data_IF_560941412487
#
_entry.id   IF_560941412487
#
_cell.length_a   1.000
_cell.length_b   1.000
_cell.length_c   1.000
_cell.angle_alpha   90.00
_cell.angle_beta   90.00
_cell.angle_gamma   90.00
#
_symmetry.space_group_name_H-M   'P 1'
#
loop_
_entity.id
_entity.type
_entity.pdbx_description
1 polymer ?
#
# COMPACT_ATOMS: atom_id res chain seq x y z
N UNK A 1 25.33 -3.49 1.17
CA UNK A 1 24.87 -4.45 0.96
C UNK A 1 23.51 -4.78 2.41
N UNK A 2 22.83 -4.73 1.35
CA UNK A 2 21.48 -5.15 2.70
C UNK A 2 21.48 -6.50 3.24
N UNK A 3 22.02 -6.38 3.97
CA UNK A 3 22.29 -8.01 4.90
C UNK A 3 20.28 -8.68 5.49
N UNK A 4 20.80 -9.87 4.47
CA UNK A 4 19.83 -10.59 4.84
C UNK A 4 19.71 -11.06 6.45
N UNK A 5 20.65 -11.49 7.13
CA UNK A 5 19.89 -11.39 8.49
C UNK A 5 19.63 -10.54 9.41
N UNK A 6 20.07 -9.27 9.17
CA UNK A 6 19.24 -8.40 9.73
C UNK A 6 17.95 -8.04 9.53
N UNK A 7 17.04 -8.65 8.35
CA UNK A 7 16.09 -8.36 7.57
C UNK A 7 14.99 -9.49 8.19
N UNK A 8 15.18 -10.46 8.76
CA UNK A 8 14.90 -11.82 8.98
C UNK A 8 14.05 -11.72 10.35
N UNK A 9 14.45 -10.94 10.93
CA UNK A 9 13.70 -10.21 12.27
C UNK A 9 12.81 -9.38 13.11
N UNK A 10 12.60 -8.34 11.84
CA UNK A 10 12.23 -6.84 11.36
C UNK A 10 11.11 -6.62 11.45
N UNK A 11 10.74 -5.94 13.47
CA UNK A 11 9.03 -5.33 12.83
C UNK A 11 7.84 -6.08 12.81
N UNK A 12 7.87 -7.76 13.47
CA UNK A 12 6.93 -8.10 13.49
C UNK A 12 6.36 -8.87 12.21
N UNK A 13 6.89 -8.78 11.02
CA UNK A 13 6.58 -8.91 9.64
C UNK A 13 7.11 -10.60 9.33
N UNK A 14 6.63 -11.56 10.15
CA UNK A 14 7.47 -12.93 9.86
C UNK A 14 6.94 -13.58 8.92
N UNK A 15 6.13 -13.58 8.04
CA UNK A 15 6.44 -13.61 6.56
C UNK A 15 6.93 -13.61 5.86
N UNK A 16 6.90 -12.20 5.15
CA UNK A 16 7.65 -11.41 4.33
C UNK A 16 9.13 -11.54 4.19
N UNK A 17 9.54 -10.61 5.25
CA UNK A 17 11.02 -10.69 5.56
C UNK A 17 11.71 -12.26 4.98
N UNK A 18 11.22 -13.01 6.24
CA UNK A 18 12.12 -14.08 5.58
C UNK A 18 11.82 -14.98 4.43
N UNK A 19 10.68 -14.75 3.24
CA UNK A 19 10.70 -14.89 2.10
C UNK A 19 11.80 -14.27 1.03
N UNK A 20 11.89 -13.20 1.73
CA UNK A 20 12.29 -11.67 0.40
C UNK A 20 14.03 -12.29 0.81
N UNK A 21 14.85 -12.72 1.95
CA UNK A 21 15.78 -13.31 2.75
C UNK A 21 16.30 -14.41 2.04
N UNK A 22 15.30 -15.24 1.42
CA UNK A 22 15.59 -16.44 0.92
C UNK A 22 15.80 -15.98 -0.83
N UNK A 23 14.61 -15.28 -1.23
CA UNK A 23 14.81 -14.69 -2.77
C UNK A 23 16.11 -13.86 -3.08
N UNK A 24 16.50 -13.66 -1.75
CA UNK A 24 17.29 -12.57 -1.89
C UNK A 24 19.19 -13.22 -2.32
N UNK A 25 18.91 -14.47 -2.14
CA UNK A 25 20.46 -15.65 -1.96
C UNK A 25 21.11 -15.76 -3.67
N UNK A 26 19.53 -15.47 -4.31
CA UNK A 26 20.14 -15.42 -5.73
C UNK A 26 20.45 -14.15 -6.51
N UNK A 27 20.28 -13.15 -6.09
CA UNK A 27 20.84 -11.75 -6.67
C UNK A 27 20.64 -10.85 -5.73
N UNK A 28 20.89 -9.50 -5.82
CA UNK A 28 20.84 -8.09 -4.93
C UNK A 28 20.52 -7.29 -5.86
N UNK A 29 20.41 -7.55 -7.24
CA UNK A 29 19.98 -6.35 -8.05
C UNK A 29 18.23 -6.04 -7.62
N UNK A 30 17.88 -4.48 -7.76
CA UNK A 30 16.26 -3.88 -7.88
C UNK A 30 15.82 -5.18 -8.47
N UNK A 31 15.82 -5.00 -9.58
CA UNK A 31 15.08 -6.01 -10.29
C UNK A 31 14.52 -7.46 -10.00
N UNK A 32 15.24 -7.63 -9.80
CA UNK A 32 15.14 -9.03 -8.75
C UNK A 32 14.08 -8.91 -7.43
N UNK A 33 14.51 -7.77 -6.48
CA UNK A 33 13.94 -8.05 -5.37
C UNK A 33 12.46 -7.85 -5.66
N UNK A 34 12.19 -6.63 -7.13
CA UNK A 34 10.74 -6.29 -7.15
C UNK A 34 10.33 -7.48 -7.67
N UNK A 35 11.11 -8.44 -8.49
CA UNK A 35 10.63 -9.77 -9.19
C UNK A 35 9.45 -10.48 -8.16
N UNK A 36 9.84 -10.93 -6.81
CA UNK A 36 9.49 -11.29 -5.76
C UNK A 36 8.06 -11.20 -5.68
N UNK A 37 7.70 -9.26 -6.06
CA UNK A 37 6.79 -9.36 -5.62
C UNK A 37 5.77 -9.59 -6.64
N UNK A 38 6.33 -8.92 -8.31
CA UNK A 38 5.52 -9.55 -9.43
C UNK A 38 4.83 -10.63 -9.68
N UNK A 39 5.83 -11.74 -8.46
CA UNK A 39 4.57 -13.25 -8.23
C UNK A 39 3.23 -12.84 -7.95
N UNK A 40 3.57 -12.58 -6.97
CA UNK A 40 2.24 -12.63 -6.02
C UNK A 40 1.19 -11.65 -7.24
N UNK A 41 1.68 -10.50 -7.41
CA UNK A 41 0.39 -9.65 -8.16
C UNK A 41 0.13 -10.86 -9.10
N UNK A 42 1.10 -11.71 -10.24
CA UNK A 42 0.33 -12.26 -11.22
C UNK A 42 -0.81 -13.57 -10.26
N UNK A 43 -0.32 -14.20 -9.45
CA UNK A 43 -0.94 -15.29 -8.63
C UNK A 43 -2.26 -14.36 -8.05
N UNK A 44 -2.40 -13.10 -7.82
CA UNK A 44 -3.23 -12.42 -7.27
C UNK A 44 -4.47 -12.42 -8.39
N UNK A 45 -4.16 -11.69 -9.76
CA UNK A 45 -4.46 -11.78 -11.19
C UNK A 45 -5.62 -13.06 -11.06
N UNK A 46 -4.94 -14.14 -10.74
CA UNK A 46 -5.46 -15.54 -11.04
C UNK A 46 -6.46 -15.74 -10.51
N UNK A 47 -6.05 -15.69 -9.16
CA UNK A 47 -6.99 -15.52 -7.96
C UNK A 47 -8.52 -14.98 -8.10
N UNK A 48 -8.33 -13.75 -8.26
CA UNK A 48 -9.87 -12.81 -8.50
C UNK A 48 -10.59 -13.31 -9.98
N UNK A 49 -9.51 -13.91 -11.02
CA UNK A 49 -10.20 -14.61 -12.07
C UNK A 49 -11.52 -15.99 -11.31
N UNK A 50 -10.10 -16.94 -10.70
CA UNK A 50 -10.85 -17.87 -10.33
C UNK A 50 -11.98 -17.82 -8.77
N UNK A 51 -12.10 -16.57 -8.40
CA UNK A 51 -12.85 -15.98 -6.68
C UNK A 51 -14.34 -15.43 -8.00
N UNK A 52 -14.15 -14.90 -8.80
CA UNK A 52 -15.31 -14.47 -9.79
C UNK A 52 -15.88 -15.20 -10.81
N UNK A 53 -15.05 -16.58 -11.41
CA UNK A 53 -15.72 -17.58 -11.96
C UNK A 53 -16.59 -18.01 -10.98
N UNK A 54 -16.04 -18.77 -9.62
CA UNK A 54 -16.10 -19.66 -9.15
C UNK A 54 -17.63 -19.01 -8.26
N UNK A 55 -17.88 -17.99 -8.32
CA UNK A 55 -18.93 -17.12 -7.52
C UNK A 55 -20.17 -16.73 -8.66
N UNK A 56 -19.60 -16.65 -9.70
CA UNK A 56 -20.78 -16.10 -10.76
C UNK A 56 -20.14 -16.64 -11.93
N UNK A 57 -19.44 -16.41 -13.25
CA UNK A 57 -19.06 -17.20 -14.38
C UNK A 57 -17.97 -16.37 -14.72
N UNK A 58 -17.45 -17.28 -15.95
CA UNK A 58 -16.20 -17.27 -16.36
C UNK A 58 -15.96 -15.15 -16.86
N UNK A 59 -17.07 -15.01 -17.82
CA UNK A 59 -16.95 -13.65 -17.78
C UNK A 59 -16.78 -12.74 -16.32
N UNK A 60 -17.34 -12.47 -15.64
CA UNK A 60 -17.31 -12.02 -14.10
C UNK A 60 -15.89 -11.92 -13.72
N UNK A 61 -15.44 -13.45 -13.28
CA UNK A 61 -13.90 -13.03 -14.23
C UNK A 61 -13.20 -12.82 -14.27
N UNK A 62 -12.98 -12.67 -15.34
CA UNK A 62 -11.95 -11.99 -16.68
C UNK A 62 -12.45 -10.65 -16.74
N UNK A 63 -13.73 -10.12 -16.23
CA UNK A 63 -13.74 -8.71 -15.82
C UNK A 63 -12.93 -8.27 -14.30
N UNK A 64 -12.89 -9.24 -13.68
CA UNK A 64 -12.58 -8.61 -12.43
C UNK A 64 -11.19 -8.74 -12.17
N UNK A 65 -10.30 -10.07 -13.14
CA UNK A 65 -9.49 -9.67 -13.18
C UNK A 65 -8.29 -8.59 -14.11
N UNK A 66 -9.31 -8.71 -15.38
CA UNK A 66 -8.92 -7.19 -15.86
C UNK A 66 -8.47 -5.96 -15.56
N UNK A 67 -9.55 -6.09 -14.49
CA UNK A 67 -9.93 -4.69 -13.92
C UNK A 67 -8.74 -4.66 -13.09
N UNK A 68 -8.10 -5.42 -12.31
CA UNK A 68 -6.63 -5.77 -11.14
C UNK A 68 -5.93 -5.65 -12.07
N UNK A 69 -5.85 -6.32 -13.16
CA UNK A 69 -4.35 -5.85 -14.18
C UNK A 69 -3.99 -4.36 -14.18
N UNK A 70 -5.18 -3.89 -14.28
CA UNK A 70 -5.04 -2.68 -14.79
C UNK A 70 -5.00 -1.48 -14.01
N UNK A 71 -5.30 -1.63 -12.55
CA UNK A 71 -5.40 -1.31 -10.87
C UNK A 71 -3.97 -0.15 -11.25
N UNK A 72 -3.97 1.21 -10.76
CA UNK A 72 -2.76 1.72 -10.85
C UNK A 72 -2.53 1.47 -9.78
N UNK A 73 -3.17 1.30 -8.51
CA UNK A 73 -2.33 1.01 -7.26
C UNK A 73 -1.92 -0.12 -7.17
N UNK A 74 -2.41 -1.66 -7.74
CA UNK A 74 -1.75 -2.40 -7.68
C UNK A 74 -0.60 -2.68 -8.59
N UNK A 75 -0.59 -2.33 -9.27
CA UNK A 75 0.43 -2.10 -10.58
C UNK A 75 1.66 -1.31 -9.69
N UNK A 76 1.40 -0.31 -8.72
CA UNK A 76 2.53 0.47 -7.66
C UNK A 76 3.43 -0.80 -6.69
N UNK A 77 2.23 -1.55 -6.34
CA UNK A 77 2.80 -2.20 -5.56
C UNK A 77 3.15 -3.50 -5.94
N UNK A 78 2.88 -4.15 -6.88
CA UNK A 78 3.86 -5.42 -7.87
C UNK A 78 4.79 -4.49 -8.60
N UNK A 79 5.56 -3.73 -8.15
CA UNK A 79 6.90 -2.86 -8.59
C UNK A 79 7.60 -2.68 -7.38
N UNK A 80 7.18 -2.74 -6.26
CA UNK A 80 7.75 -2.28 -4.85
C UNK A 80 8.01 -3.43 -4.16
N UNK A 81 9.17 -3.35 -3.43
CA UNK A 81 9.87 -4.45 -2.33
C UNK A 81 9.39 -4.35 -1.29
N UNK A 82 7.73 -4.88 -1.36
CA UNK A 82 6.75 -4.78 0.07
C UNK A 82 6.11 -5.55 -0.22
N UNK A 83 5.32 -6.56 1.27
CA UNK A 83 4.40 -7.17 1.50
C UNK A 83 3.39 -7.18 0.26
N UNK A 84 2.47 -6.15 0.52
CA UNK A 84 1.06 -5.77 -0.18
C UNK A 84 0.77 -6.86 -1.29
N UNK A 85 1.55 -7.09 -2.33
CA UNK A 85 0.86 -8.15 -3.13
C UNK A 85 1.26 -9.67 -2.78
N UNK A 86 1.84 -9.98 -1.59
CA UNK A 86 1.86 -10.90 -0.82
C UNK A 86 0.69 -11.21 -0.25
N UNK A 87 0.18 -10.41 0.41
CA UNK A 87 -0.87 -10.26 1.71
C UNK A 87 -2.19 -10.26 0.63
N UNK A 88 -2.30 -9.40 -0.58
CA UNK A 88 -3.54 -9.53 -1.45
C UNK A 88 -3.64 -11.23 -1.86
N UNK A 89 -2.41 -11.76 -2.45
CA UNK A 89 -2.62 -13.25 -2.70
C UNK A 89 -2.96 -14.00 -1.67
N UNK A 90 -2.51 -14.08 -0.41
CA UNK A 90 -2.87 -14.88 0.31
C UNK A 90 -4.42 -14.44 0.95
N UNK A 91 -4.70 -13.26 1.01
CA UNK A 91 -6.05 -13.14 1.05
C UNK A 91 -7.43 -13.66 -0.01
N UNK A 92 -6.57 -13.49 -1.09
CA UNK A 92 -7.81 -13.54 -2.00
C UNK A 92 -7.49 -15.43 -1.97
N UNK A 93 -6.59 -16.05 -2.06
CA UNK A 93 -6.84 -17.51 -1.85
C UNK A 93 -7.42 -18.18 -0.44
N UNK A 94 -7.08 -17.51 0.71
CA UNK A 94 -8.28 -17.87 1.53
C UNK A 94 -9.96 -17.42 1.59
N UNK A 95 -10.01 -16.34 0.95
CA UNK A 95 -11.17 -16.02 0.40
C UNK A 95 -11.96 -17.33 -0.45
N UNK A 96 -11.39 -17.71 -1.38
CA UNK A 96 -11.74 -19.09 -2.18
C UNK A 96 -12.06 -20.25 -1.69
N UNK A 97 -10.53 -20.37 -0.78
CA UNK A 97 -10.76 -21.59 0.34
C UNK A 97 -12.53 -21.05 1.01
N UNK A 98 -12.94 -19.84 2.00
CA UNK A 98 -13.94 -19.87 2.39
C UNK A 98 -15.07 -20.28 1.72
N UNK A 99 -15.22 -19.48 0.49
CA UNK A 99 -16.17 -19.65 -0.90
C UNK A 99 -16.50 -20.97 -1.12
N UNK A 100 -15.53 -22.21 -1.23
CA UNK A 100 -15.71 -23.32 -0.71
C UNK A 100 -16.34 -24.21 0.33
N UNK A 101 -15.88 -23.56 1.20
CA UNK A 101 -15.94 -24.09 2.37
C UNK A 101 -17.61 -24.08 3.11
N UNK A 102 -18.38 -22.53 2.37
CA UNK A 102 -19.39 -22.17 2.52
C UNK A 102 -20.39 -22.90 1.87
N UNK A 103 -19.75 -23.40 0.30
CA UNK A 103 -21.00 -23.82 -0.47
C UNK A 103 -20.36 -25.76 -0.11
N UNK A 104 -19.14 -26.61 0.28
CA UNK A 104 -19.03 -27.82 0.94
C UNK A 104 -18.71 -28.08 1.99
N UNK A 105 -20.03 -27.70 3.54
CA UNK A 105 -19.42 -27.18 4.62
C UNK A 105 -19.02 -28.72 5.26
N UNK A 106 -18.77 -29.84 4.84
CA UNK A 106 -18.62 -31.00 5.06
C UNK A 106 -16.87 -31.17 4.84
N UNK A 107 -16.47 -30.73 3.67
CA UNK A 107 -15.24 -30.49 3.29
C UNK A 107 -14.03 -30.05 4.08
N UNK A 108 -13.83 -30.57 5.21
CA UNK A 108 -12.19 -30.20 6.26
C UNK A 108 -11.35 -29.49 5.55
N UNK A 109 -10.83 -30.60 4.65
CA UNK A 109 -10.17 -29.89 3.46
C UNK A 109 -9.71 -27.46 3.11
N UNK A 110 -11.19 -27.50 2.88
CA UNK A 110 -11.67 -26.35 2.36
C UNK A 110 -11.19 -25.65 4.04
N UNK A 111 -11.83 -25.51 4.63
CA UNK A 111 -12.23 -25.05 6.54
C UNK A 111 -10.72 -24.79 6.66
N UNK A 112 -9.51 -25.86 6.90
CA UNK A 112 -8.33 -26.12 7.62
C UNK A 112 -7.54 -24.85 6.12
N UNK A 113 -7.75 -25.22 5.01
CA UNK A 113 -7.05 -24.17 3.92
C UNK A 113 -7.68 -22.69 4.15
N UNK A 114 -8.99 -22.15 4.38
CA UNK A 114 -8.89 -21.13 4.64
C UNK A 114 -8.71 -20.44 6.09
N UNK A 115 -8.33 -21.25 7.23
CA UNK A 115 -7.46 -21.13 8.26
C UNK A 115 -6.21 -21.18 8.48
N UNK A 116 -5.39 -21.31 7.58
CA UNK A 116 -4.43 -21.28 7.44
C UNK A 116 -4.12 -20.30 6.52
N UNK A 117 -4.78 -19.94 5.41
CA UNK A 117 -4.34 -18.46 4.50
C UNK A 117 -4.81 -17.30 5.19
N UNK A 118 -6.10 -17.36 6.34
CA UNK A 118 -5.66 -16.39 7.27
C UNK A 118 -4.89 -15.88 8.13
N UNK A 119 -4.09 -17.24 8.80
CA UNK A 119 -2.97 -17.18 9.93
C UNK A 119 -2.03 -16.81 8.71
N UNK A 120 -1.74 -16.82 7.83
CA UNK A 120 -0.49 -16.46 6.68
C UNK A 120 -1.08 -14.89 5.96
N UNK A 121 -1.93 -14.79 5.92
CA UNK A 121 -2.00 -13.35 5.68
C UNK A 121 -2.06 -12.49 7.16
N UNK A 122 -2.16 -13.01 8.46
CA UNK A 122 -2.17 -12.11 9.66
C UNK A 122 -0.42 -11.64 9.48
N UNK A 123 0.16 -13.01 8.91
CA UNK A 123 1.74 -12.82 9.76
C UNK A 123 2.26 -12.18 8.73
N UNK A 124 1.09 -11.85 7.59
CA UNK A 124 1.84 -10.94 6.82
C UNK A 124 1.79 -9.34 7.15
N UNK A 125 0.35 -9.09 7.88
CA UNK A 125 0.16 -7.75 8.31
C UNK A 125 -1.12 -8.13 9.37
N UNK A 126 -0.83 -7.38 10.78
CA UNK A 126 -2.00 -7.57 11.06
C UNK A 126 -3.67 -7.13 11.02
N UNK A 127 -3.47 -6.20 10.22
CA UNK A 127 -4.53 -5.46 9.70
C UNK A 127 -5.23 -6.59 9.04
N UNK A 128 -4.60 -7.48 7.94
CA UNK A 128 -5.92 -8.25 7.51
C UNK A 128 -6.58 -8.91 8.54
N UNK A 129 -6.18 -9.08 9.68
CA UNK A 129 -7.26 -10.11 10.84
C UNK A 129 -8.74 -9.11 10.37
N UNK A 130 -9.22 -8.00 9.82
CA UNK A 130 -10.40 -7.68 9.57
C UNK A 130 -10.91 -8.68 8.82
N UNK A 131 -10.76 -9.31 8.15
CA UNK A 131 -11.54 -10.09 7.54
C UNK A 131 -12.14 -10.95 7.66
N UNK A 132 -11.49 -11.57 8.82
CA UNK A 132 -12.49 -12.33 10.02
C UNK A 132 -13.78 -12.02 10.16
N UNK A 133 -14.10 -10.61 10.76
CA UNK A 133 -15.05 -10.38 11.03
C UNK A 133 -16.28 -10.33 9.62
N UNK A 134 -15.46 -10.65 8.62
CA UNK A 134 -16.68 -10.85 7.30
C UNK A 134 -16.98 -12.05 7.23
N UNK A 135 -15.95 -13.15 7.44
CA UNK A 135 -16.07 -14.33 7.61
C UNK A 135 -16.83 -14.99 8.50
N UNK A 136 -16.79 -14.70 9.42
CA UNK A 136 -17.42 -14.67 10.69
C UNK A 136 -19.25 -14.59 10.37
N UNK A 137 -19.64 -13.19 9.80
CA UNK A 137 -20.55 -12.83 9.39
C UNK A 137 -21.33 -13.61 8.59
N UNK A 138 -20.58 -14.13 7.62
CA UNK A 138 -20.97 -15.00 6.06
C UNK A 138 -21.30 -16.34 6.58
N UNK A 139 -20.10 -17.15 7.42
CA UNK A 139 -20.77 -18.27 8.00
C UNK A 139 -21.99 -17.77 8.92
N UNK A 140 -21.76 -16.96 9.74
CA UNK A 140 -22.84 -17.21 10.69
C UNK A 140 -24.48 -16.89 9.70
N UNK A 141 -24.10 -15.67 9.19
CA UNK A 141 -25.72 -16.01 8.52
C UNK A 141 -25.69 -16.86 7.47
N UNK A 142 -24.95 -17.63 6.70
CA UNK A 142 -24.99 -18.88 6.22
C UNK A 142 -26.10 -20.05 6.68
N UNK A 143 -25.36 -19.93 8.21
CA UNK A 143 -25.62 -21.51 8.92
C UNK A 143 -26.35 -21.49 10.13
N UNK A 144 -26.81 -19.90 10.03
CA UNK A 144 -27.95 -19.36 11.17
C UNK A 144 -28.55 -20.58 11.65
N UNK A 145 -29.53 -21.48 10.52
CA UNK A 145 -30.35 -22.08 10.80
C UNK A 145 -29.73 -23.58 11.01
N UNK A 146 -28.75 -23.95 10.88
CA UNK A 146 -27.78 -25.28 10.53
C UNK A 146 -26.55 -25.82 12.20
N UNK A 147 -26.80 -25.23 13.17
CA UNK A 147 -25.77 -25.16 14.19
C UNK A 147 -24.60 -26.37 14.12
N UNK A 148 -25.00 -27.56 13.30
CA UNK A 148 -23.94 -28.49 13.05
C UNK A 148 -22.84 -27.69 12.30
N UNK A 149 -23.31 -27.67 11.13
CA UNK A 149 -22.46 -26.69 10.23
C UNK A 149 -21.57 -25.98 10.72
N UNK A 150 -22.61 -24.97 11.26
CA UNK A 150 -21.66 -23.59 11.99
C UNK A 150 -20.78 -24.31 13.21
N UNK A 151 -21.04 -24.75 13.97
CA UNK A 151 -20.07 -25.47 14.74
C UNK A 151 -18.71 -26.14 14.20
N UNK A 152 -18.99 -26.50 12.81
CA UNK A 152 -17.98 -27.39 12.05
C UNK A 152 -17.09 -26.33 11.75
N UNK A 153 -17.00 -24.91 11.86
CA UNK A 153 -15.94 -23.56 11.59
C UNK A 153 -15.68 -23.45 13.30
N UNK A 154 -15.88 -23.92 14.36
CA UNK A 154 -15.36 -23.50 15.69
C UNK A 154 -13.92 -24.17 15.43
N UNK A 155 -13.54 -25.70 15.22
CA UNK A 155 -12.20 -26.13 15.60
C UNK A 155 -10.81 -25.45 14.42
N UNK A 156 -11.71 -25.20 12.84
CA UNK A 156 -10.32 -24.64 12.15
C UNK A 156 -10.49 -22.75 12.67
N UNK A 157 -11.11 -22.11 13.65
CA UNK A 157 -11.76 -21.03 14.23
C UNK A 157 -10.55 -20.91 15.36
N UNK A 158 -11.38 -21.84 16.28
CA UNK A 158 -10.17 -21.74 17.45
C UNK A 158 -8.82 -22.33 17.42
N UNK A 159 -8.21 -23.21 16.55
CA UNK A 159 -6.51 -23.24 15.54
C UNK A 159 -6.36 -21.84 15.21
N UNK A 160 -6.98 -21.13 14.60
CA UNK A 160 -6.59 -19.81 13.88
C UNK A 160 -6.31 -18.80 15.27
N UNK A 161 -7.53 -18.78 15.72
CA UNK A 161 -7.34 -18.13 17.45
C UNK A 161 -5.87 -18.14 18.40
N UNK A 162 -5.11 -19.12 18.01
CA UNK A 162 -4.32 -19.56 19.30
C UNK A 162 -2.85 -19.42 18.48
N UNK A 163 -2.89 -20.16 16.87
CA UNK A 163 -1.71 -19.75 16.17
C UNK A 163 -1.57 -17.89 16.15
N UNK A 164 -2.65 -17.31 16.47
CA UNK A 164 -2.51 -15.77 16.17
C UNK A 164 -2.25 -14.94 17.53
N UNK A 165 -2.50 -15.64 18.65
CA UNK A 165 -1.71 -14.96 20.49
C UNK A 165 -0.61 -14.51 20.47
N UNK A 166 0.21 -15.23 20.06
CA UNK A 166 2.11 -14.28 19.86
C UNK A 166 1.70 -12.87 19.19
N UNK A 167 1.12 -13.36 18.28
CA UNK A 167 1.27 -11.79 17.23
C UNK A 167 0.32 -10.76 17.88
N UNK A 168 -0.86 -11.40 18.29
CA UNK A 168 -1.82 -10.12 19.47
C UNK A 168 -1.00 -9.20 20.87
N UNK A 169 -0.65 -10.28 21.29
CA UNK A 169 0.30 -10.34 22.77
C UNK A 169 1.81 -9.30 22.13
N UNK A 170 2.00 -9.13 20.90
CA UNK A 170 3.17 -8.55 20.56
C UNK A 170 2.76 -7.41 20.16
N UNK A 171 1.59 -6.73 19.37
CA UNK A 171 0.83 -5.81 18.83
C UNK A 171 0.44 -5.19 20.26
N UNK A 172 -0.20 -5.64 21.14
CA UNK A 172 -0.88 -4.90 22.32
C UNK A 172 0.36 -4.07 23.05
N UNK A 173 1.53 -5.50 23.44
CA UNK A 173 2.89 -4.77 23.65
C UNK A 173 3.49 -3.41 23.00
N UNK A 174 3.40 -3.29 21.42
CA UNK A 174 3.89 -2.27 20.74
C UNK A 174 2.90 -1.23 20.86
N UNK A 175 1.71 -1.13 20.70
CA UNK A 175 0.21 -0.31 21.17
C UNK A 175 0.52 0.66 22.36
N UNK A 176 0.63 -0.08 23.50
CA UNK A 176 1.24 0.46 24.96
C UNK A 176 2.23 0.76 25.72
N UNK A 177 3.14 0.27 24.44
CA UNK A 177 4.66 0.73 24.78
C UNK A 177 5.19 2.81 24.57
N UNK A 178 3.99 3.16 23.68
CA UNK A 178 3.99 3.97 22.67
C UNK A 178 4.99 3.65 21.51
N UNK A 179 5.50 2.84 21.20
CA UNK A 179 6.08 2.89 20.38
C UNK A 179 5.71 3.27 18.53
N UNK A 180 4.58 2.83 18.76
CA UNK A 180 4.08 3.09 17.06
C UNK A 180 2.97 4.17 16.79
N UNK A 181 3.20 5.20 17.30
CA UNK A 181 2.23 6.59 17.12
C UNK A 181 2.21 6.77 15.03
N UNK A 182 1.57 6.29 14.36
CA UNK A 182 1.06 6.72 13.48
C UNK A 182 -0.29 7.55 13.79
N UNK A 183 -0.05 9.23 14.16
CA UNK A 183 -1.19 9.84 14.32
C UNK A 183 -1.32 10.28 13.32
N UNK A 184 -1.81 9.59 12.62
CA UNK A 184 -3.23 9.96 11.02
C UNK A 184 -4.25 10.71 11.58
N UNK A 185 -4.82 11.78 10.98
CA UNK A 185 -5.93 12.51 11.13
C UNK A 185 -7.01 11.16 11.58
N UNK A 186 -8.57 11.31 11.79
CA UNK A 186 -9.50 10.38 12.06
C UNK A 186 -10.34 10.45 10.77
N UNK A 187 -10.49 9.64 10.18
CA UNK A 187 -11.20 9.91 8.75
C UNK A 187 -12.53 10.16 8.51
N UNK A 188 -13.10 11.54 8.02
CA UNK A 188 -14.70 11.32 7.25
C UNK A 188 -14.62 10.57 6.61
N UNK A 189 -16.43 11.13 6.09
CA UNK A 189 -16.74 10.25 4.73
C UNK A 189 -16.07 10.77 3.24
N UNK A 190 -15.56 11.83 3.47
CA UNK A 190 -14.58 12.47 2.32
C UNK A 190 -13.20 11.15 2.01
N UNK A 191 -12.90 11.28 3.36
CA UNK A 191 -11.64 9.97 3.32
C UNK A 191 -12.15 8.72 2.68
N UNK A 192 -13.16 7.91 2.94
CA UNK A 192 -13.64 6.83 2.08
C UNK A 192 -13.98 6.90 1.23
N UNK A 193 -14.93 7.94 0.38
CA UNK A 193 -15.23 8.54 -0.61
C UNK A 193 -13.32 8.62 -1.70
N UNK A 194 -12.64 8.73 -0.99
CA UNK A 194 -11.33 8.96 -1.28
C UNK A 194 -10.46 7.83 -1.70
N UNK A 195 -10.90 6.80 -0.29
CA UNK A 195 -10.17 5.16 -0.73
C UNK A 195 -10.96 4.42 -1.77
N UNK A 196 -11.98 5.00 -2.01
CA UNK A 196 -12.94 3.81 -3.09
C UNK A 196 -12.26 4.39 -4.05
N UNK A 197 -11.90 5.83 -4.66
CA UNK A 197 -10.84 6.16 -5.85
C UNK A 197 -10.22 5.76 -5.57
N UNK A 198 -9.44 5.75 -5.02
CA UNK A 198 -8.08 5.20 -4.97
C UNK A 198 -7.77 3.28 -5.15
N UNK A 199 -8.41 2.67 -4.69
CA UNK A 199 -8.67 1.19 -4.88
C UNK A 199 -8.87 1.09 -5.96
N UNK A 200 -9.84 1.48 -6.90
CA UNK A 200 -10.52 1.41 -8.29
C UNK A 200 -9.45 1.70 -8.98
N UNK A 201 -9.37 2.81 -9.86
CA UNK A 201 -8.77 3.49 -10.52
C UNK A 201 -7.66 5.45 -10.11
N UNK A 202 -7.93 5.95 -9.70
CA UNK A 202 -6.67 6.90 -9.38
C UNK A 202 -6.32 7.48 -7.77
N UNK A 203 -5.25 6.70 -7.92
CA UNK A 203 -4.50 6.23 -6.55
C UNK A 203 -4.03 7.98 -5.90
N UNK A 204 -3.86 8.90 -6.65
CA UNK A 204 -2.91 10.45 -6.42
C UNK A 204 -3.98 10.94 -5.88
N UNK A 205 -3.71 12.40 -4.95
CA UNK A 205 -4.24 13.53 -5.20
C UNK A 205 -4.62 14.22 -6.43
N UNK A 206 -5.57 14.46 -6.55
CA UNK A 206 -6.18 15.71 -7.91
C UNK A 206 -5.87 16.44 -8.19
N UNK A 207 -4.26 17.33 -9.06
CA UNK A 207 -4.35 18.42 -9.44
C UNK A 207 -4.53 18.36 -11.07
N UNK A 208 -5.03 19.25 -11.71
CA UNK A 208 -5.77 20.64 -11.63
C UNK A 208 -7.62 20.38 -10.86
N UNK A 209 -8.38 21.17 -11.12
CA UNK A 209 -9.87 21.52 -10.80
C UNK A 209 -10.57 20.14 -11.44
N UNK A 210 -10.35 20.27 -13.22
CA UNK A 210 -11.13 19.46 -13.79
C UNK A 210 -10.95 18.18 -13.58
N UNK A 211 -9.72 17.73 -13.00
CA UNK A 211 -9.66 16.07 -13.13
C UNK A 211 -10.01 16.35 -11.39
N UNK A 212 -10.27 16.80 -10.50
CA UNK A 212 -10.90 16.46 -9.52
C UNK A 212 -12.63 16.14 -9.67
N UNK A 213 -13.16 17.26 -10.47
CA UNK A 213 -14.52 17.28 -10.97
C UNK A 213 -14.58 16.07 -11.37
N UNK A 214 -14.47 15.58 -12.88
CA UNK A 214 -14.10 14.35 -13.47
C UNK A 214 -14.05 13.34 -12.22
N UNK A 215 -13.23 12.96 -11.46
CA UNK A 215 -12.83 12.29 -10.13
C UNK A 215 -14.15 12.00 -9.31
N UNK A 216 -14.89 13.44 -9.31
CA UNK A 216 -15.70 13.05 -8.41
C UNK A 216 -17.51 13.03 -9.26
N UNK A 217 -17.30 13.01 -9.99
CA UNK A 217 -18.92 11.98 -11.30
C UNK A 217 -18.16 10.71 -11.30
N UNK A 218 -16.60 10.35 -11.40
CA UNK A 218 -16.40 8.81 -11.23
C UNK A 218 -16.54 8.09 -10.36
N UNK A 219 -16.30 8.70 -9.08
CA UNK A 219 -16.66 7.79 -7.69
C UNK A 219 -18.36 7.83 -7.66
N UNK A 220 -18.91 8.46 -7.95
CA UNK A 220 -20.42 8.59 -8.19
C UNK A 220 -20.80 7.65 -8.69
N UNK A 221 -20.65 7.79 -10.07
CA UNK A 221 -20.59 6.20 -11.02
C UNK A 221 -20.14 4.78 -10.49
N UNK A 222 -19.10 5.10 -10.05
CA UNK A 222 -18.71 3.38 -9.20
C UNK A 222 -19.52 3.34 -7.75
N UNK A 223 -19.90 4.01 -7.32
CA UNK A 223 -20.54 3.40 -6.09
C UNK A 223 -21.92 2.94 -6.67
N UNK A 224 -22.81 3.68 -8.07
CA UNK A 224 -23.82 3.48 -8.36
C UNK A 224 -23.88 1.52 -8.90
N UNK A 225 -22.61 1.49 -9.81
CA UNK A 225 -22.70 0.32 -10.30
C UNK A 225 -22.24 -0.95 -9.10
N UNK A 226 -21.33 -0.20 -7.65
CA UNK A 226 -21.53 -1.62 -6.84
C UNK A 226 -22.91 -1.40 -6.29
N UNK A 227 -24.08 -0.25 -6.43
CA UNK A 227 -25.39 -0.26 -5.76
C UNK A 227 -26.41 -1.38 -6.24
N UNK A 228 -26.20 -1.04 -8.21
CA UNK A 228 -26.58 -2.36 -8.83
C UNK A 228 -26.37 -3.38 -8.28
N UNK A 229 -24.96 -3.58 -8.32
CA UNK A 229 -24.68 -5.13 -8.19
C UNK A 229 -25.54 -5.52 -6.86
N UNK A 230 -25.70 -4.95 -6.00
CA UNK A 230 -26.25 -5.16 -4.36
C UNK A 230 -27.69 -5.54 -5.02
N UNK A 231 -28.55 -4.43 -5.16
CA UNK A 231 -29.81 -3.90 -5.06
C UNK A 231 -30.55 -4.95 -6.16
N UNK A 232 -29.95 -4.61 -7.19
CA UNK A 232 -30.73 -4.99 -8.40
C UNK A 232 -31.03 -6.61 -8.82
N UNK A 233 -32.33 -7.17 -8.83
CA UNK A 233 -32.82 -8.40 -9.23
C UNK A 233 -32.01 -9.15 -10.50
N UNK A 234 -32.16 -10.15 -10.65
CA UNK A 234 -31.62 -11.05 -9.16
C UNK A 234 -30.65 -10.92 -8.60
N UNK A 235 -31.00 -10.89 -6.85
CA UNK A 235 -29.90 -10.73 -6.07
C UNK A 235 -29.21 -12.06 -5.92
N UNK A 236 -27.99 -12.10 -6.02
CA UNK A 236 -27.22 -13.70 -6.16
C UNK A 236 -27.30 -13.20 -4.45
N UNK A 237 -26.72 -14.42 -3.28
CA UNK A 237 -26.17 -14.70 -1.82
C UNK A 237 -24.54 -14.03 -2.32
N UNK A 238 -24.11 -14.88 -3.28
CA UNK A 238 -22.80 -14.61 -3.46
C UNK A 238 -22.06 -13.25 -3.70
N UNK A 239 -23.01 -12.30 -4.39
CA UNK A 239 -22.71 -10.90 -4.71
C UNK A 239 -22.75 -10.22 -2.92
N UNK A 240 -23.48 -10.30 -2.47
CA UNK A 240 -23.46 -10.04 -0.34
C UNK A 240 -22.67 -11.13 -0.10
N UNK A 241 -21.28 -11.86 -0.64
CA UNK A 241 -20.13 -12.22 0.19
C UNK A 241 -18.99 -11.44 -0.14
N UNK A 242 -19.07 -11.38 -1.63
CA UNK A 242 -18.27 -10.19 -1.92
C UNK A 242 -18.24 -8.48 -1.79
N UNK A 243 -19.50 -8.43 -1.40
CA UNK A 243 -19.68 -6.57 -0.99
C UNK A 243 -19.37 -7.12 1.01
N UNK A 244 -19.77 -8.25 1.66
CA UNK A 244 -19.00 -8.54 2.91
C UNK A 244 -17.54 -7.94 2.94
N UNK A 245 -17.15 -9.29 2.16
CA UNK A 245 -14.95 -8.80 1.98
C UNK A 245 -14.89 -7.42 1.38
N UNK A 246 -15.39 -6.83 1.36
CA UNK A 246 -14.66 -5.77 0.62
C UNK A 246 -15.50 -4.36 1.55
N UNK A 247 -16.78 -4.34 2.28
CA UNK A 247 -16.97 -3.78 2.88
C UNK A 247 -17.02 -4.08 4.62
N UNK A 248 -17.49 -4.85 5.06
CA UNK A 248 -17.19 -5.22 6.59
C UNK A 248 -15.70 -5.02 7.43
N UNK A 249 -14.58 -5.18 6.65
CA UNK A 249 -13.11 -5.26 6.89
C UNK A 249 -12.99 -3.37 6.87
N UNK A 250 -13.28 -2.91 5.96
CA UNK A 250 -13.18 -0.86 5.39
C UNK A 250 -13.87 -0.66 6.80
N UNK A 251 -14.86 -0.70 7.03
CA UNK A 251 -15.99 -0.42 8.37
C UNK A 251 -15.31 -0.40 9.76
N UNK A 252 -15.26 -1.64 9.68
CA UNK A 252 -14.25 -2.00 11.46
C UNK A 252 -12.89 -0.94 11.45
N UNK A 253 -12.31 -1.23 10.44
CA UNK A 253 -11.06 -0.16 10.40
C UNK A 253 -11.40 1.46 10.32
N UNK A 254 -12.84 1.37 10.12
CA UNK A 254 -13.02 2.73 10.20
C UNK A 254 -13.48 3.49 11.19
N UNK A 255 -14.07 2.36 11.93
CA UNK A 255 -14.45 2.50 13.80
C UNK A 255 -13.21 2.09 14.53
N UNK A 256 -12.64 1.39 14.09
CA UNK A 256 -11.16 1.07 14.83
C UNK A 256 -10.51 2.73 15.18
N UNK A 257 -10.44 3.58 14.09
CA UNK A 257 -9.95 4.74 13.43
C UNK A 257 -10.17 5.67 14.57
N UNK A 258 -11.90 5.73 14.35
CA UNK A 258 -12.18 6.46 15.55
C UNK A 258 -12.32 6.44 17.06
N UNK A 259 -12.72 5.05 17.50
CA UNK A 259 -12.26 4.68 19.00
C UNK A 259 -11.20 4.95 19.61
N UNK A 260 -10.03 4.54 18.79
CA UNK A 260 -8.35 4.69 18.96
C UNK A 260 -8.04 5.34 18.14
N UNK A 261 -6.70 4.94 17.97
CA UNK A 261 -5.42 5.69 16.92
C UNK A 261 -6.28 5.50 15.44
N UNK A 262 -5.90 6.75 14.71
CA UNK A 262 -6.43 6.56 13.72
C UNK A 262 -5.24 5.69 12.88
N UNK A 263 -5.92 4.42 12.32
CA UNK A 263 -4.91 3.53 11.38
C UNK A 263 -5.69 4.04 9.91
N UNK A 264 -6.31 4.93 9.56
CA UNK A 264 -6.73 4.51 8.31
C UNK A 264 -5.41 5.37 7.21
N UNK A 265 -4.97 4.62 6.39
CA UNK A 265 -4.11 4.13 5.52
C UNK A 265 -4.20 3.47 4.37
N UNK A 266 -4.32 4.14 3.30
CA UNK A 266 -4.73 3.77 1.87
C UNK A 266 -4.08 2.16 1.49
N UNK A 267 -2.80 2.10 1.86
CA UNK A 267 -1.86 1.18 2.04
C UNK A 267 -2.25 -0.49 2.98
N UNK A 268 -3.17 0.03 3.90
CA UNK A 268 -3.85 -1.23 4.68
C UNK A 268 -4.95 -1.82 4.17
N UNK A 269 -5.39 -0.72 3.32
CA UNK A 269 -7.17 -1.71 2.28
C UNK A 269 -6.48 -2.14 1.16
N UNK A 270 -5.53 -2.75 0.73
CA UNK A 270 -4.93 -2.99 -0.38
C UNK A 270 -5.54 -4.62 -0.75
N UNK A 271 -5.54 -5.14 0.76
CA UNK A 271 -6.20 -6.41 0.41
C UNK A 271 -7.94 -6.50 -0.10
N UNK A 272 -8.15 -5.33 0.30
CA UNK A 272 -9.62 -4.70 -0.27
C UNK A 272 -10.18 -4.98 -1.20
N UNK A 273 -8.79 -4.06 -2.02
CA UNK A 273 -9.12 -3.58 -3.49
C UNK A 273 -9.79 -4.70 -4.58
N UNK A 274 -9.12 -6.45 -4.51
CA UNK A 274 -9.62 -7.33 -5.49
C UNK A 274 -11.39 -7.20 -5.03
N UNK A 275 -11.95 -7.33 -3.71
CA UNK A 275 -13.73 -7.49 -4.01
C UNK A 275 -14.10 -6.06 -4.42
N UNK A 276 -13.34 -5.26 -3.83
CA UNK A 276 -14.10 -3.94 -4.56
C UNK A 276 -14.70 -3.96 -6.41
N UNK A 277 -13.26 -4.42 -7.22
CA UNK A 277 -13.24 -4.39 -8.25
C UNK A 277 -14.28 -5.99 -8.77
N UNK A 278 -14.18 -6.78 -7.79
CA UNK A 278 -15.46 -7.71 -8.45
C UNK A 278 -16.40 -7.42 -8.50
N UNK A 279 -16.70 -6.76 -7.12
CA UNK A 279 -18.40 -6.11 -6.74
C UNK A 279 -18.25 -5.02 -8.09
N UNK A 280 -17.72 -4.26 -8.42
CA UNK A 280 -17.58 -3.52 -9.65
C UNK A 280 -18.04 -4.12 -11.40
N UNK A 281 -17.25 -5.21 -11.23
CA UNK A 281 -17.07 -6.56 -12.21
C UNK A 281 -18.86 -6.35 -12.22
N UNK A 282 -19.55 -7.45 -11.46
CA UNK A 282 -20.86 -7.50 -11.08
C UNK A 282 -21.68 -6.76 -11.39
N UNK A 283 -21.87 -5.58 -10.80
CA UNK A 283 -22.37 -4.27 -11.59
C UNK A 283 -22.26 -3.76 -12.60
N UNK A 284 -21.18 -3.55 -13.10
CA UNK A 284 -21.30 -3.47 -14.87
C UNK A 284 -21.71 -4.69 -15.49
N UNK A 285 -21.77 -6.22 -15.44
CA UNK A 285 -22.52 -6.98 -16.07
C UNK A 285 -23.92 -7.42 -16.25
N UNK A 286 -24.47 -6.77 -14.90
CA UNK A 286 -25.75 -6.53 -14.77
C UNK A 286 -26.27 -5.37 -15.27
N UNK A 287 -25.43 -4.14 -15.75
CA UNK A 287 -25.45 -3.16 -16.55
C UNK A 287 -25.59 -3.44 -18.08
N UNK A 288 -24.41 -4.27 -18.14
CA UNK A 288 -23.76 -4.47 -19.88
C UNK A 288 -25.60 -5.52 -20.57
N UNK A 289 -25.85 -6.17 -19.48
CA UNK A 289 -27.28 -7.10 -19.93
C UNK A 289 -28.52 -6.48 -20.02
N UNK A 290 -28.40 -5.69 -19.49
CA UNK A 290 -30.13 -4.60 -19.73
C UNK A 290 -29.65 -3.62 -20.20
N UNK A 291 -28.39 -2.43 -20.16
CA UNK A 291 -28.58 -1.23 -21.14
C UNK A 291 -27.34 -1.34 -21.69
N UNK A 292 -26.76 -2.02 -22.85
CA UNK A 292 -25.41 -1.94 -23.26
C UNK A 292 -24.97 -0.57 -23.75
N UNK A 293 -25.57 0.80 -24.16
CA UNK A 293 -25.13 2.03 -24.42
C UNK A 293 -24.37 2.72 -22.93
N UNK A 294 -25.51 2.48 -21.73
CA UNK A 294 -24.70 2.75 -20.49
C UNK A 294 -23.70 1.64 -20.10
N UNK A 295 -23.86 0.94 -20.35
CA UNK A 295 -22.41 -0.29 -20.19
C UNK A 295 -21.56 0.34 -20.69
N UNK A 296 -21.43 0.79 -21.96
CA UNK A 296 -20.25 0.99 -22.25
C UNK A 296 -20.06 2.40 -22.03
N UNK A 297 -20.45 3.61 -21.67
CA UNK A 297 -20.43 4.85 -20.89
C UNK A 297 -19.91 4.52 -19.67
N UNK A 298 -20.35 3.44 -18.81
CA UNK A 298 -19.36 2.78 -18.11
C UNK A 298 -18.11 2.73 -17.97
N UNK A 299 -17.93 1.87 -19.11
CA UNK A 299 -16.52 1.35 -19.32
C UNK A 299 -15.36 2.43 -19.67
N UNK A 300 -16.09 3.51 -20.96
CA UNK A 300 -15.13 4.50 -20.89
C UNK A 300 -14.66 5.19 -20.25
N UNK A 301 -16.14 5.77 -18.76
CA UNK A 301 -15.58 6.83 -17.74
C UNK A 301 -14.35 6.13 -17.07
N UNK A 302 -14.68 4.64 -16.71
CA UNK A 302 -13.52 3.77 -15.82
C UNK A 302 -12.03 3.61 -16.29
N UNK A 303 -11.86 3.33 -17.53
CA UNK A 303 -10.83 3.29 -18.56
C UNK A 303 -10.39 4.75 -19.01
N UNK A 304 -11.12 5.53 -19.34
CA UNK A 304 -10.35 6.83 -19.11
C UNK A 304 -10.00 7.43 -17.70
N UNK A 305 -10.63 6.80 -16.31
CA UNK A 305 -10.04 7.63 -14.84
C UNK A 305 -8.73 6.41 -15.01
N UNK A 306 -8.53 5.29 -14.85
CA UNK A 306 -7.59 4.17 -15.55
C UNK A 306 -6.22 5.02 -15.74
N UNK A 307 -6.53 4.95 -17.62
CA UNK A 307 -5.60 5.89 -18.14
C UNK A 307 -4.81 7.00 -17.44
N UNK A 308 -5.86 7.26 -17.22
CA UNK A 308 -5.47 8.98 -16.54
C UNK A 308 -4.18 8.89 -15.24
N UNK A 309 -4.40 7.46 -14.40
CA UNK A 309 -4.23 7.29 -12.91
C UNK A 309 -2.86 6.60 -13.47
N UNK A 310 -2.60 5.41 -14.94
CA UNK A 310 -1.44 4.93 -15.30
C UNK A 310 -0.83 5.95 -15.60
N UNK A 311 -1.13 6.78 -16.56
CA UNK A 311 -0.43 7.81 -17.14
C UNK A 311 0.31 9.30 -16.28
N UNK A 312 -0.38 9.36 -14.92
CA UNK A 312 0.22 10.12 -14.26
C UNK A 312 0.95 8.93 -13.48
N UNK A 313 0.91 7.81 -13.03
CA UNK A 313 1.58 6.97 -12.14
C UNK A 313 3.39 6.82 -13.32
N UNK A 314 3.41 6.89 -14.09
CA UNK A 314 4.49 6.24 -15.90
C UNK A 314 5.42 8.02 -15.56
N UNK A 315 4.79 9.07 -15.74
CA UNK A 315 5.21 10.42 -15.95
C UNK A 315 5.13 11.18 -15.12
N UNK A 316 4.84 11.03 -13.67
CA UNK A 316 5.22 11.57 -12.61
C UNK A 316 6.67 11.47 -11.54
N UNK A 317 6.75 12.14 -11.35
CA UNK A 317 8.81 12.31 -10.28
C UNK A 317 7.48 11.73 -9.08
N UNK A 318 6.25 11.97 -9.28
CA UNK A 318 5.77 11.75 -7.67
C UNK A 318 5.17 10.41 -7.68
N UNK A 319 5.05 9.89 -6.80
CA UNK A 319 5.11 8.42 -6.51
C UNK A 319 3.74 8.49 -5.61
N UNK A 320 2.76 7.58 -5.87
CA UNK A 320 1.72 7.22 -4.70
C UNK A 320 2.08 7.97 -2.93
N UNK A 321 0.83 8.36 -2.65
CA UNK A 321 1.23 9.00 -1.66
C UNK A 321 2.41 9.26 -0.31
N UNK A 322 3.51 10.00 -1.17
CA UNK A 322 4.38 10.88 -1.03
C UNK A 322 5.89 9.22 -0.54
N UNK A 323 5.89 8.74 -1.57
CA UNK A 323 6.88 7.81 -2.20
C UNK A 323 7.39 8.76 -3.07
N UNK A 324 8.14 9.46 -3.05
CA UNK A 324 8.79 10.63 -3.18
C UNK A 324 9.94 9.70 -4.34
N UNK A 325 10.07 9.80 -5.56
CA UNK A 325 10.53 8.90 -6.81
C UNK A 325 11.32 8.34 -6.54
N UNK A 326 12.20 8.03 -7.63
CA UNK A 326 13.65 7.32 -7.78
C UNK A 326 15.17 7.88 -7.99
N UNK A 327 14.61 9.01 -6.72
CA UNK A 327 15.47 10.31 -6.28
C UNK A 327 16.90 10.12 -5.84
N UNK A 328 16.72 8.97 -4.80
CA UNK A 328 17.81 8.13 -4.30
C UNK A 328 18.87 7.62 -5.16
N UNK A 329 18.93 7.15 -6.87
CA UNK A 329 19.93 6.45 -7.36
C UNK A 329 20.27 7.85 -8.28
N UNK A 330 19.85 9.02 -8.55
CA UNK A 330 20.23 10.23 -8.97
C UNK A 330 21.24 10.91 -8.59
N UNK A 331 21.24 11.41 -6.91
CA UNK A 331 21.25 12.02 -6.05
C UNK A 331 23.02 10.81 -5.30
N UNK A 332 22.34 9.74 -5.49
CA UNK A 332 23.73 8.59 -5.14
C UNK A 332 25.05 8.47 -6.13
N UNK A 333 24.44 8.49 -7.52
CA UNK A 333 25.20 9.12 -9.04
C UNK A 333 26.05 10.07 -8.73
N UNK A 334 25.13 11.63 -8.13
CA UNK A 334 25.76 12.82 -8.34
C UNK A 334 27.18 12.86 -7.21
N UNK A 335 26.90 12.39 -6.04
CA UNK A 335 27.84 12.53 -4.76
C UNK A 335 29.06 11.68 -5.17
N UNK A 336 28.60 10.31 -5.54
CA UNK A 336 29.70 8.85 -6.29
C UNK A 336 30.72 9.90 -7.27
N UNK A 337 29.91 10.66 -8.00
CA UNK A 337 31.14 11.45 -9.00
C UNK A 337 31.87 12.40 -8.70
N UNK A 338 31.55 13.06 -7.58
CA UNK A 338 32.25 14.58 -7.18
C UNK A 338 32.74 14.56 -6.30
N UNK A 339 32.62 13.29 -4.90
CA UNK A 339 33.14 12.96 -3.83
C UNK A 339 34.28 13.23 -3.97
N UNK A 340 35.27 13.41 -2.61
CA UNK A 340 36.75 13.16 -2.18
C UNK A 340 36.39 13.00 -0.96
N UNK A 341 37.38 12.13 -0.33
CA UNK A 341 37.99 11.57 0.66
C UNK A 341 37.75 12.60 2.05
N UNK A 342 37.27 12.01 3.10
CA UNK A 342 36.70 13.62 3.70
C UNK A 342 35.32 13.70 3.63
N UNK A 343 34.66 13.95 2.88
CA UNK A 343 33.55 14.20 2.79
C UNK A 343 32.06 14.09 3.75
N UNK A 344 31.42 14.47 3.84
CA UNK A 344 30.49 14.39 5.25
C UNK A 344 29.24 14.51 3.89
N UNK A 345 28.32 13.24 4.15
CA UNK A 345 26.80 13.76 3.61
C UNK A 345 25.69 13.90 4.90
N UNK A 346 25.20 15.05 4.43
CA UNK A 346 23.78 15.47 5.28
C UNK A 346 22.78 14.81 5.06
N UNK A 347 22.11 13.98 5.32
CA UNK A 347 20.11 13.02 5.01
C UNK A 347 20.11 14.20 6.44
N UNK A 348 18.84 15.31 5.21
CA UNK A 348 17.92 15.85 6.25
C UNK A 348 16.55 15.54 5.59
N UNK A 349 15.58 14.55 5.51
CA UNK A 349 14.53 14.30 4.74
C UNK A 349 13.98 13.30 5.89
N UNK A 350 12.96 13.96 6.46
CA UNK A 350 11.97 13.71 7.63
C UNK A 350 11.29 12.71 7.33
N UNK A 351 10.75 12.24 6.62
CA UNK A 351 9.74 11.23 6.38
C UNK A 351 10.65 9.43 5.38
N UNK A 352 11.96 10.01 5.34
CA UNK A 352 12.49 9.28 4.41
C UNK A 352 13.86 8.92 5.50
N UNK A 353 13.84 7.57 5.16
CA UNK A 353 15.20 6.81 5.81
C UNK A 353 16.12 7.23 5.14
N UNK A 354 17.55 6.98 5.58
CA UNK A 354 18.40 7.41 4.81
C UNK A 354 18.92 5.88 3.85
N UNK A 355 18.24 5.02 4.60
CA UNK A 355 18.66 3.54 3.85
C UNK A 355 18.93 3.30 2.81
N UNK A 356 17.87 3.84 1.66
CA UNK A 356 17.65 3.89 -0.02
C UNK A 356 19.17 4.35 -0.49
N UNK A 357 19.44 5.82 0.06
CA UNK A 357 20.46 6.16 -0.16
C UNK A 357 22.12 5.07 0.37
N UNK A 358 21.75 4.73 1.12
CA UNK A 358 23.14 4.20 1.69
C UNK A 358 23.01 2.86 0.84
N UNK A 359 21.85 2.44 0.25
CA UNK A 359 21.96 1.39 -0.77
C UNK A 359 22.50 1.82 -1.99
N UNK A 360 22.46 2.69 -2.61
CA UNK A 360 23.43 3.10 -3.49
C UNK A 360 24.70 3.95 -3.55
N UNK A 361 24.50 4.80 -2.79
CA UNK A 361 26.00 5.20 -2.16
C UNK A 361 27.00 3.73 -2.02
N UNK A 362 28.26 4.07 -2.87
CA UNK A 362 29.28 3.18 -2.82
C UNK A 362 30.59 3.88 -2.43
N UNK A 363 30.34 5.33 -2.22
CA UNK A 363 31.67 6.15 -1.64
C UNK A 363 32.13 5.84 -0.22
N UNK A 364 32.92 6.56 0.07
CA UNK A 364 33.36 6.97 1.53
C UNK A 364 33.16 7.80 2.17
N UNK A 365 32.13 8.34 1.91
CA UNK A 365 31.40 10.24 2.40
C UNK A 365 30.70 9.03 3.68
N UNK A 366 30.29 9.88 4.71
CA UNK A 366 29.77 9.24 5.86
C UNK A 366 28.33 10.19 5.77
N UNK A 367 27.36 8.82 6.12
CA UNK A 367 26.02 9.68 5.65
C UNK A 367 25.83 9.82 7.29
N UNK A 368 25.31 11.20 7.52
CA UNK A 368 24.47 12.11 8.86
C UNK A 368 23.16 12.28 8.71
N UNK A 369 22.37 11.40 9.21
CA UNK A 369 20.33 12.16 9.56
C UNK A 369 20.98 12.89 10.67
N UNK A 370 20.07 13.90 9.91
CA UNK A 370 20.06 15.13 10.24
C UNK A 370 18.21 15.74 10.05
N UNK A 371 17.72 15.19 10.95
CA UNK A 371 16.34 15.75 11.21
C UNK A 371 16.29 17.30 10.92
N UNK A 372 15.10 17.58 9.61
CA UNK A 372 15.21 18.84 9.41
C UNK A 372 13.36 19.46 10.09
N UNK A 373 13.74 20.50 11.17
CA UNK A 373 12.47 20.80 11.67
C UNK A 373 11.42 21.71 10.70
N UNK A 374 10.35 20.95 10.54
CA UNK A 374 9.26 21.68 9.77
C UNK A 374 8.54 23.38 9.82
N UNK A 375 9.47 23.90 11.24
CA UNK A 375 8.72 25.16 10.72
C UNK A 375 9.87 26.02 10.26
N UNK A 376 9.25 26.36 9.09
CA UNK A 376 9.99 27.21 8.28
C UNK A 376 9.36 28.77 8.94
N UNK A 377 10.00 29.20 9.99
CA UNK A 377 10.46 30.03 10.35
C UNK A 377 12.07 30.51 9.94
N UNK A 378 12.53 31.51 10.00
CA UNK A 378 14.01 31.96 9.45
C UNK A 378 15.04 31.28 10.96
N UNK A 379 14.38 31.77 12.33
CA UNK A 379 15.03 31.00 13.52
C UNK A 379 15.66 29.48 13.80
N UNK A 380 14.10 28.76 13.10
CA UNK A 380 14.71 27.20 13.82
C UNK A 380 15.94 26.75 12.13
N UNK A 381 15.79 27.45 11.10
CA UNK A 381 16.29 27.26 10.03
C UNK A 381 17.68 27.56 10.31
N UNK A 382 18.16 28.51 11.02
CA UNK A 382 19.62 29.12 11.24
C UNK A 382 19.85 28.29 12.28
N UNK A 383 19.03 27.69 13.57
CA UNK A 383 19.27 26.94 14.40
C UNK A 383 20.11 25.62 13.94
N UNK A 384 19.12 25.00 13.04
CA UNK A 384 19.38 23.85 12.04
C UNK A 384 20.84 23.70 11.48
N UNK A 385 21.05 24.93 10.84
CA UNK A 385 21.63 24.82 10.33
C UNK A 385 23.43 25.19 10.96
N UNK A 386 22.99 25.64 12.92
CA UNK A 386 24.02 25.75 13.43
C UNK A 386 24.33 24.60 13.90
N UNK A 387 23.51 23.61 13.90
CA UNK A 387 23.34 22.58 14.30
C UNK A 387 24.35 21.30 13.98
N UNK A 388 24.87 21.76 12.76
CA UNK A 388 25.54 21.22 11.42
C UNK A 388 27.03 21.02 11.65
N UNK A 389 27.89 19.71 11.87
CA UNK A 389 29.28 19.78 12.41
C UNK A 389 29.92 20.83 11.62
N UNK A 390 30.89 21.08 11.80
CA UNK A 390 32.28 22.24 11.18
C UNK A 390 32.76 21.01 9.79
N UNK A 391 32.48 22.08 9.35
CA UNK A 391 33.31 21.32 6.99
C UNK A 391 34.67 21.71 7.89
N UNK A 392 35.20 20.00 7.79
CA UNK A 392 36.71 19.79 7.31
C UNK A 392 37.02 19.74 6.02
N UNK A 393 36.04 19.15 5.35
CA UNK A 393 36.34 18.63 3.59
C UNK A 393 34.90 19.55 2.70
N UNK A 394 34.60 18.71 2.34
CA UNK A 394 33.30 19.86 2.01
C UNK A 394 32.27 18.70 2.23
N UNK A 395 30.95 19.39 2.25
CA UNK A 395 29.74 18.83 2.75
C UNK A 395 28.40 18.68 1.86
N UNK A 396 28.29 17.88 1.90
CA UNK A 396 26.43 17.46 0.88
C UNK A 396 25.50 17.79 1.57
N UNK A 397 24.45 18.72 1.29
CA UNK A 397 23.54 18.49 1.99
C UNK A 397 22.30 18.22 1.05
N UNK A 398 21.47 17.02 1.65
CA UNK A 398 20.21 16.26 0.98
C UNK A 398 19.08 16.56 1.59
N UNK A 399 18.50 17.69 1.28
CA UNK A 399 17.22 18.05 1.57
C UNK A 399 15.80 18.16 0.92
N UNK A 400 14.39 18.28 1.48
CA UNK A 400 13.59 17.84 0.56
C UNK A 400 13.33 19.79 0.04
N UNK A 401 12.28 19.25 -0.77
CA UNK A 401 12.03 21.02 -2.12
C UNK A 401 12.61 22.29 -1.63
N UNK A 402 13.07 22.95 -2.26
CA UNK A 402 13.83 24.25 -1.92
C UNK A 402 12.76 25.08 -1.55
N UNK A 403 12.82 25.78 -0.32
CA UNK A 403 12.31 27.01 -0.11
C UNK A 403 13.05 28.07 -0.38
N UNK A 404 12.75 29.28 -1.01
CA UNK A 404 13.79 30.06 -1.12
C UNK A 404 14.24 30.59 0.10
N UNK A 405 13.72 30.73 1.00
CA UNK A 405 14.58 31.14 2.23
C UNK A 405 15.37 29.81 2.66
N UNK A 406 15.04 29.07 2.65
CA UNK A 406 16.49 27.94 2.94
C UNK A 406 17.49 27.92 2.31
N UNK A 407 17.65 28.39 1.05
CA UNK A 407 18.86 28.31 -0.33
C UNK A 407 19.23 29.97 0.50
N UNK A 408 18.54 30.96 0.60
CA UNK A 408 19.08 32.31 0.95
C UNK A 408 19.93 32.04 2.66
N UNK A 409 19.33 31.75 3.61
CA UNK A 409 20.05 31.15 4.94
C UNK A 409 20.89 30.57 4.32
N UNK A 410 20.97 29.44 3.99
CA UNK A 410 22.49 28.49 3.47
C UNK A 410 23.49 29.06 2.76
N UNK A 411 23.24 30.46 1.77
CA UNK A 411 24.22 31.21 0.72
C UNK A 411 24.79 32.51 2.39
N UNK A 412 23.90 32.92 2.88
CA UNK A 412 24.50 33.88 4.23
C UNK A 412 25.52 33.20 5.12
N UNK A 413 25.01 31.94 5.58
CA UNK A 413 25.97 30.82 6.35
C UNK A 413 27.24 30.85 5.83
N UNK A 414 27.34 29.88 4.64
CA UNK A 414 28.52 29.33 3.74
C UNK A 414 28.67 30.27 2.40
N UNK A 415 29.62 30.89 2.82
CA UNK A 415 30.57 31.51 1.14
C UNK A 415 30.56 30.86 -0.41
N UNK A 416 30.88 29.63 -0.13
CA UNK A 416 30.60 28.71 -1.09
C UNK A 416 29.76 27.49 -0.95
N UNK A 417 28.34 27.75 -1.96
CA UNK A 417 27.64 26.53 -2.19
C UNK A 417 27.29 26.69 -3.34
N UNK A 418 27.43 25.66 -3.97
CA UNK A 418 27.28 25.10 -5.27
C UNK A 418 25.96 23.75 -5.07
N UNK A 419 24.75 24.86 -5.84
CA UNK A 419 23.36 23.88 -5.54
C UNK A 419 23.58 23.01 -7.00
N UNK A 420 23.22 22.12 -6.99
CA UNK A 420 23.06 20.95 -8.26
C UNK A 420 20.75 20.62 -8.03
N UNK A 421 20.91 20.63 -9.96
CA UNK A 421 19.89 20.12 -10.01
C UNK A 421 18.79 19.54 -9.37
N UNK A 422 17.39 19.68 -9.08
CA UNK A 422 16.70 18.78 -8.39
C UNK A 422 16.19 17.69 -8.59
N UNK A 423 16.38 16.50 -8.25
CA UNK A 423 15.71 15.39 -8.07
C UNK A 423 14.63 15.11 -7.57
N UNK A 424 13.86 15.15 -8.60
CA UNK A 424 12.49 14.94 -8.35
C UNK A 424 12.02 15.82 -6.96
N UNK A 425 11.39 15.42 -5.84
CA UNK A 425 11.16 16.36 -5.43
C UNK A 425 12.42 16.67 -3.92
N UNK A 426 13.48 16.14 -4.45
CA UNK A 426 14.88 16.44 -3.66
C UNK A 426 15.55 17.38 -3.68
N UNK A 427 16.66 18.20 -3.40
CA UNK A 427 17.80 19.42 -3.59
C UNK A 427 19.04 18.79 -2.95
N UNK A 428 20.26 18.69 -3.81
CA UNK A 428 21.35 18.78 -3.41
C UNK A 428 22.02 20.19 -3.54
N UNK A 429 22.95 20.08 -1.87
CA UNK A 429 23.92 21.24 -2.11
C UNK A 429 24.99 20.87 -1.84
N UNK A 430 26.37 21.21 -2.42
CA UNK A 430 27.64 20.72 -2.16
C UNK A 430 28.13 22.30 -1.10
N UNK A 431 28.64 22.10 0.14
CA UNK A 431 29.52 22.93 0.36
C UNK A 431 30.83 22.98 0.53
N UNK A 432 31.34 23.72 0.02
CA UNK A 432 33.23 23.79 0.43
C UNK A 432 33.75 24.31 1.50
N UNK A 433 34.90 24.29 1.73
CA UNK A 433 35.29 24.79 3.28
C UNK A 433 35.76 26.25 2.88
N UNK A 434 36.10 27.08 3.40
CA UNK A 434 36.58 28.82 3.41
C UNK A 434 38.12 28.65 3.18
N UNK A 435 38.42 28.48 2.11
CA UNK A 435 40.20 28.90 2.00
C UNK A 435 40.36 29.33 2.73
#
# INVERSE_FOLDING_TARGET
MIDAEKLRMKDGRFLYYPTLAFWMTFSNSDAWLRGLSVIFALGSVVLIYELGRYLFNETTGLVAALMLTVSPLFINHAQEVRYYTLATCITLAGTLFLAHALQQPNNWKTKAGWAVMRFLAILTVPFNGALLGADLFLIGTQFSQQKQKLLAFAKPFIGLIILCIPIAIDLISTVTSGKHHLVGPTPGIREVFRELRILTAYSYPPPPPYLTRFLQVYILLVIAVMVIAIIKKPRSQQTLWVAAWGFIPLTIIFVYSHLSNSIWITRYFMFIAPYLLLLLAVGFLKIWRQWRAMAIIVALVYGIAVSIGLTHYYSSPARYMGARGDFYRGVAQLINAEEKPGDVIIWSIIHGTSKPLEHYHRGSASIIKKDYQYKFDEANIKEWLNSLPPIESRMWIVYPNQSKLFCQLLQEKYNNVKNYKKFGQCSVSLINPES
#
